data_IF_033338653776
#
_entry.id   IF_033338653776
#
_cell.length_a   1.000
_cell.length_b   1.000
_cell.length_c   1.000
_cell.angle_alpha   90.00
_cell.angle_beta   90.00
_cell.angle_gamma   90.00
#
_symmetry.space_group_name_H-M   'P 1'
#
loop_
_entity.id
_entity.type
_entity.pdbx_description
1 polymer ?
#
# COMPACT_ATOMS: atom_id res chain seq x y z
N UNK A 1 9.56 50.39 76.54
CA UNK A 1 10.73 50.33 76.53
C UNK A 1 10.62 50.55 74.86
N UNK A 2 11.76 51.75 74.58
CA UNK A 2 12.54 52.30 73.28
C UNK A 2 11.90 51.34 71.92
N UNK A 3 11.21 52.30 71.28
CA UNK A 3 11.67 52.80 69.27
C UNK A 3 13.48 53.13 69.36
N UNK A 4 14.01 52.35 68.07
CA UNK A 4 14.63 53.62 67.55
C UNK A 4 15.30 52.39 66.11
N UNK A 5 15.58 52.48 65.00
CA UNK A 5 15.17 53.51 63.90
C UNK A 5 16.15 52.90 62.73
N UNK A 6 15.50 53.25 61.58
CA UNK A 6 15.83 53.04 59.74
C UNK A 6 17.44 52.82 60.04
N UNK A 7 17.84 52.25 58.83
CA UNK A 7 18.67 52.72 57.26
C UNK A 7 18.49 51.86 56.56
N UNK A 8 17.77 52.52 55.37
CA UNK A 8 17.56 51.74 54.03
C UNK A 8 18.89 52.00 53.64
N UNK A 9 19.67 51.09 53.35
CA UNK A 9 20.69 51.29 52.14
C UNK A 9 19.96 50.56 50.22
N UNK A 10 19.48 52.04 49.79
CA UNK A 10 19.50 51.70 48.32
C UNK A 10 20.86 51.05 47.72
N UNK A 11 21.09 50.14 47.14
CA UNK A 11 21.60 49.82 45.84
C UNK A 11 21.37 50.14 45.30
N UNK A 12 22.32 51.20 44.07
CA UNK A 12 21.77 51.21 42.88
C UNK A 12 22.88 50.46 41.98
N UNK A 13 21.88 49.54 41.22
CA UNK A 13 22.44 48.40 40.49
C UNK A 13 22.52 49.41 38.91
N UNK A 14 23.67 49.76 38.88
CA UNK A 14 24.12 50.36 37.24
C UNK A 14 24.37 49.40 36.17
N UNK A 15 23.34 49.46 35.49
CA UNK A 15 22.84 48.87 34.56
C UNK A 15 24.22 48.98 33.39
N UNK A 16 25.22 48.31 33.50
CA UNK A 16 26.42 48.57 32.37
C UNK A 16 25.72 48.00 31.17
N UNK A 17 25.54 48.74 30.04
CA UNK A 17 25.13 48.33 28.83
C UNK A 17 26.21 47.71 27.92
N UNK A 18 26.28 46.42 28.11
CA UNK A 18 27.50 45.76 27.32
C UNK A 18 26.66 45.63 25.97
N UNK A 19 27.03 46.16 25.19
CA UNK A 19 26.62 46.24 23.81
C UNK A 19 26.63 44.43 23.15
N UNK A 20 25.80 44.03 23.32
CA UNK A 20 25.16 42.84 22.73
C UNK A 20 26.31 42.54 21.54
N UNK A 21 27.07 42.36 21.26
CA UNK A 21 27.37 41.91 20.13
C UNK A 21 26.42 41.08 19.47
N UNK A 22 25.81 41.46 18.41
CA UNK A 22 24.98 41.13 17.38
C UNK A 22 25.95 39.63 16.76
N UNK A 23 25.37 38.60 17.21
CA UNK A 23 25.93 37.20 16.58
C UNK A 23 25.87 37.53 15.21
N UNK A 24 26.44 36.77 14.26
CA UNK A 24 26.47 37.03 13.20
C UNK A 24 25.25 36.46 12.29
N UNK A 25 24.15 37.21 11.46
CA UNK A 25 23.30 36.22 10.91
C UNK A 25 23.79 35.17 10.12
N UNK A 26 24.17 34.17 10.38
CA UNK A 26 24.14 33.18 9.17
C UNK A 26 23.51 32.82 8.21
N UNK A 27 23.36 33.39 7.38
CA UNK A 27 22.15 33.31 6.39
C UNK A 27 22.47 31.84 5.43
N UNK A 28 23.70 30.78 6.09
CA UNK A 28 23.78 29.94 5.85
C UNK A 28 22.63 29.13 6.75
N UNK A 29 22.59 29.28 7.96
CA UNK A 29 21.77 28.39 9.01
C UNK A 29 20.69 27.65 8.07
N UNK A 30 20.90 26.29 8.23
CA UNK A 30 19.55 25.58 8.20
C UNK A 30 18.48 25.78 8.56
N UNK A 31 18.63 26.03 10.01
CA UNK A 31 17.43 26.06 11.33
C UNK A 31 16.82 27.22 10.66
N UNK A 32 16.63 28.13 10.00
CA UNK A 32 15.27 28.79 9.58
C UNK A 32 14.70 28.29 8.82
N UNK A 33 14.82 26.87 8.61
CA UNK A 33 14.00 25.99 7.59
C UNK A 33 13.45 24.90 8.74
N UNK A 34 13.55 25.23 9.95
CA UNK A 34 13.55 24.13 10.61
C UNK A 34 12.56 25.01 11.75
N UNK A 35 10.87 24.97 11.64
CA UNK A 35 10.11 25.25 12.28
C UNK A 35 9.80 24.92 14.00
N UNK A 36 9.84 25.70 14.78
CA UNK A 36 9.59 25.07 16.32
C UNK A 36 8.44 25.47 16.14
N UNK A 37 7.34 24.96 16.51
CA UNK A 37 6.31 25.14 16.54
C UNK A 37 5.80 25.55 17.97
N UNK A 38 5.12 26.63 17.78
CA UNK A 38 4.57 27.53 19.33
C UNK A 38 3.69 26.48 20.19
N UNK A 39 2.91 25.12 19.53
CA UNK A 39 2.27 24.17 19.80
C UNK A 39 2.45 23.49 19.81
N UNK A 40 2.46 22.00 20.43
CA UNK A 40 3.23 20.90 20.82
C UNK A 40 2.22 20.13 19.17
N UNK A 41 0.86 20.17 19.29
CA UNK A 41 0.47 19.45 18.28
C UNK A 41 -0.35 20.15 16.98
N UNK A 42 0.77 19.57 15.59
CA UNK A 42 0.58 20.65 14.53
C UNK A 42 -0.83 19.55 14.12
N UNK A 43 -1.46 20.50 13.42
CA UNK A 43 -2.63 19.67 12.05
C UNK A 43 -2.21 20.22 10.66
N UNK A 44 -2.72 19.53 9.78
CA UNK A 44 -2.70 20.20 8.27
C UNK A 44 -3.26 21.11 8.14
N UNK A 45 -2.84 21.56 7.11
CA UNK A 45 -3.29 23.23 7.07
C UNK A 45 -3.99 22.89 5.52
N UNK A 46 -4.07 22.43 4.63
CA UNK A 46 -5.16 21.94 3.52
C UNK A 46 -5.05 20.35 3.56
N UNK A 47 -6.17 19.77 2.44
CA UNK A 47 -6.59 18.23 2.07
C UNK A 47 -5.81 18.86 0.66
N UNK A 48 -4.92 18.10 -0.05
CA UNK A 48 -4.60 18.47 -1.12
C UNK A 48 -5.12 17.28 -2.07
N UNK A 49 -5.41 16.18 -1.77
CA UNK A 49 -6.17 14.93 -2.30
C UNK A 49 -7.14 13.93 -1.63
N UNK A 50 -8.00 13.37 -2.25
CA UNK A 50 -8.70 12.15 -2.10
C UNK A 50 -8.80 11.53 -3.03
N UNK A 51 -8.85 9.91 -2.61
CA UNK A 51 -9.22 9.08 -3.63
C UNK A 51 -9.97 7.80 -2.75
N UNK A 52 -10.66 7.12 -3.63
CA UNK A 52 -11.54 5.83 -3.22
C UNK A 52 -12.91 6.87 -2.16
N UNK A 53 -13.06 5.95 -1.25
CA UNK A 53 -14.46 6.65 -0.34
C UNK A 53 -13.75 6.67 0.99
N UNK A 54 -13.58 8.03 0.95
CA UNK A 54 -13.39 9.28 1.88
C UNK A 54 -14.50 9.86 2.18
N UNK A 55 -14.95 10.30 3.44
CA UNK A 55 -15.51 11.76 3.34
C UNK A 55 -15.15 12.75 5.16
N UNK A 56 -15.72 13.43 4.93
CA UNK A 56 -14.86 14.55 6.22
C UNK A 56 -13.75 14.74 6.51
N UNK A 57 -12.80 14.49 5.24
CA UNK A 57 -11.35 14.47 5.55
C UNK A 57 -10.99 15.67 6.11
N UNK A 58 -11.47 16.76 5.73
CA UNK A 58 -11.11 18.49 6.49
C UNK A 58 -11.66 18.66 8.00
N UNK A 59 -12.11 17.42 8.49
CA UNK A 59 -11.90 17.04 10.44
C UNK A 59 -10.74 16.90 10.39
N UNK A 60 -10.11 16.50 9.78
CA UNK A 60 -8.85 16.29 10.21
C UNK A 60 -7.85 17.94 10.26
N UNK A 61 -7.62 18.59 9.24
CA UNK A 61 -7.24 20.18 9.04
C UNK A 61 -8.04 21.22 10.24
N UNK A 62 -9.47 21.15 10.52
CA UNK A 62 -10.05 21.68 10.93
C UNK A 62 -9.59 21.28 12.80
N UNK A 63 -9.61 19.69 13.06
CA UNK A 63 -9.39 19.73 14.21
C UNK A 63 -10.47 19.02 14.76
N UNK A 64 -11.89 19.04 14.07
CA UNK A 64 -13.35 18.79 14.72
C UNK A 64 -13.72 17.98 14.03
N UNK A 65 -14.80 16.85 14.14
CA UNK A 65 -15.35 16.09 13.85
C UNK A 65 -14.44 14.58 13.65
N UNK A 66 -15.06 13.72 12.34
CA UNK A 66 -14.45 12.77 12.13
C UNK A 66 -14.06 12.52 10.75
N UNK A 67 -13.24 11.96 10.30
CA UNK A 67 -12.85 11.24 8.84
C UNK A 67 -13.42 10.17 8.69
N UNK A 68 -13.99 9.68 7.96
CA UNK A 68 -14.05 8.40 7.47
C UNK A 68 -13.46 7.85 6.22
N UNK A 69 -12.53 6.93 6.55
CA UNK A 69 -12.07 6.14 5.37
C UNK A 69 -12.49 4.49 5.14
N UNK A 70 -13.54 4.46 4.14
CA UNK A 70 -14.14 2.76 3.96
C UNK A 70 -13.07 2.16 2.82
N UNK A 71 -12.79 0.82 2.95
CA UNK A 71 -12.70 0.24 2.05
C UNK A 71 -14.59 -0.30 1.01
N UNK A 72 -14.63 -0.26 0.03
CA UNK A 72 -15.87 -1.28 -0.79
C UNK A 72 -15.56 -2.82 0.27
N UNK A 73 -16.79 -2.56 0.39
CA UNK A 73 -17.25 -4.22 0.45
C UNK A 73 -15.90 -5.38 -0.23
N UNK A 74 -14.80 -6.46 0.58
CA UNK A 74 -14.18 -7.38 -0.50
C UNK A 74 -15.24 -7.75 -1.59
N UNK A 75 -15.11 -7.98 -3.05
CA UNK A 75 -15.88 -8.21 -3.55
C UNK A 75 -16.36 -9.63 -3.65
N UNK A 76 -17.41 -10.12 -3.30
CA UNK A 76 -17.71 -11.89 -2.92
C UNK A 76 -18.31 -12.70 -3.73
N UNK A 77 -18.32 -12.04 -5.14
CA UNK A 77 -19.04 -12.39 -6.31
C UNK A 77 -17.84 -12.09 -7.58
N UNK A 78 -16.90 -13.01 -8.13
CA UNK A 78 -15.94 -13.21 -8.72
C UNK A 78 -16.57 -13.40 -10.51
N UNK A 79 -16.06 -12.70 -11.80
CA UNK A 79 -16.69 -13.68 -12.96
C UNK A 79 -16.06 -14.86 -13.05
N UNK A 80 -17.39 -15.68 -13.65
CA UNK A 80 -16.21 -17.51 -13.40
C UNK A 80 -16.57 -17.88 -15.09
N UNK A 81 -15.76 -18.36 -15.42
CA UNK A 81 -15.42 -19.73 -16.77
C UNK A 81 -17.02 -20.20 -17.20
N UNK A 82 -17.49 -20.63 -18.14
CA UNK A 82 -18.35 -21.01 -18.66
C UNK A 82 -18.20 -22.67 -17.34
N UNK A 83 -18.81 -23.53 -17.65
CA UNK A 83 -18.76 -25.01 -16.91
C UNK A 83 -18.33 -25.55 -17.58
N UNK A 84 -17.36 -26.40 -17.74
CA UNK A 84 -16.55 -27.16 -18.99
C UNK A 84 -15.21 -26.62 -19.33
N UNK A 85 -15.24 -25.52 -18.85
CA UNK A 85 -13.42 -25.04 -18.83
C UNK A 85 -12.59 -26.08 -18.11
N UNK A 86 -11.66 -25.52 -19.23
CA UNK A 86 -10.23 -27.18 -18.59
C UNK A 86 -9.08 -25.56 -18.35
N UNK A 87 -8.38 -25.74 -17.66
CA UNK A 87 -6.74 -24.58 -17.99
C UNK A 87 -5.71 -26.41 -17.96
N UNK A 88 -4.24 -25.76 -18.32
CA UNK A 88 -3.63 -26.37 -18.75
C UNK A 88 -2.07 -25.42 -18.45
N UNK A 89 -1.21 -25.59 -17.74
CA UNK A 89 0.03 -24.96 -17.59
C UNK A 89 1.22 -25.84 -18.46
N UNK A 90 2.39 -25.10 -18.63
CA UNK A 90 3.60 -25.57 -19.10
C UNK A 90 4.20 -26.58 -18.56
N UNK A 91 4.18 -26.40 -16.87
CA UNK A 91 4.63 -27.44 -15.95
C UNK A 91 3.62 -27.11 -14.69
N UNK A 92 3.95 -27.94 -14.06
CA UNK A 92 3.06 -28.08 -12.91
C UNK A 92 3.88 -28.87 -11.72
N UNK A 93 3.78 -27.58 -10.73
CA UNK A 93 4.72 -28.11 -9.39
C UNK A 93 4.00 -29.45 -8.65
N UNK A 94 5.02 -29.99 -7.85
CA UNK A 94 4.36 -31.43 -6.93
C UNK A 94 3.57 -31.00 -6.00
N UNK A 95 2.93 -32.00 -5.59
CA UNK A 95 1.81 -31.10 -4.14
C UNK A 95 2.42 -31.59 -3.02
N UNK A 96 2.37 -30.59 -2.21
CA UNK A 96 3.25 -30.90 -0.54
C UNK A 96 2.02 -30.50 -0.17
N UNK A 97 2.76 -30.51 1.76
CA UNK A 97 1.76 -30.60 2.93
C UNK A 97 2.36 -29.54 3.23
N UNK A 98 0.93 -28.37 3.54
CA UNK A 98 1.08 -27.17 4.50
C UNK A 98 0.03 -27.10 5.24
N UNK A 99 0.02 -27.02 6.80
CA UNK A 99 -0.38 -26.82 8.17
C UNK A 99 -1.44 -28.25 7.92
N UNK A 100 -0.34 -29.34 7.66
CA UNK A 100 -1.24 -30.96 7.74
C UNK A 100 -2.33 -31.30 6.70
N UNK A 101 -2.38 -29.79 5.73
CA UNK A 101 -3.24 -30.28 4.58
C UNK A 101 -2.73 -30.54 3.39
N UNK A 102 -2.85 -31.35 2.30
CA UNK A 102 -2.48 -31.57 1.12
C UNK A 102 -2.58 -29.78 0.18
N UNK A 103 -1.46 -29.53 0.11
CA UNK A 103 -1.62 -28.27 -1.20
C UNK A 103 -1.34 -29.02 -2.43
N UNK A 104 -2.48 -28.47 -3.45
CA UNK A 104 -1.74 -28.96 -5.26
C UNK A 104 -1.85 -28.04 -5.86
N UNK A 105 -0.99 -27.94 -6.99
CA UNK A 105 -0.43 -26.73 -8.00
C UNK A 105 -0.80 -26.77 -9.12
N UNK A 106 -2.19 -27.59 -9.50
CA UNK A 106 -2.68 -27.74 -10.97
C UNK A 106 -2.78 -26.44 -11.61
N UNK A 107 -3.25 -26.09 -13.02
CA UNK A 107 -3.42 -25.54 -13.71
C UNK A 107 -5.43 -25.46 -13.84
N UNK A 108 -6.05 -26.48 -13.28
CA UNK A 108 -7.31 -25.89 -12.98
C UNK A 108 -7.69 -25.11 -11.55
N UNK A 109 -6.31 -25.33 -10.84
CA UNK A 109 -6.64 -24.59 -9.68
C UNK A 109 -7.01 -22.64 -10.32
N UNK A 110 -6.60 -22.17 -11.15
CA UNK A 110 -6.80 -21.11 -11.88
C UNK A 110 -7.89 -20.71 -11.98
N UNK A 111 -8.99 -21.31 -12.27
CA UNK A 111 -10.27 -21.35 -12.53
C UNK A 111 -11.66 -22.09 -11.40
N UNK A 112 -11.01 -21.83 -10.91
CA UNK A 112 -11.84 -22.65 -9.30
C UNK A 112 -13.01 -22.19 -8.77
N UNK A 113 -12.42 -20.74 -8.71
CA UNK A 113 -13.21 -19.85 -7.55
C UNK A 113 -12.59 -19.59 -6.24
N UNK A 114 -11.35 -20.09 -6.31
CA UNK A 114 -10.96 -19.92 -5.06
C UNK A 114 -9.42 -19.22 -4.79
N UNK A 115 -9.16 -18.39 -3.92
CA UNK A 115 -8.28 -17.29 -4.00
C UNK A 115 -7.07 -18.20 -3.27
N UNK A 116 -7.29 -19.10 -2.49
CA UNK A 116 -6.22 -20.12 -1.75
C UNK A 116 -6.02 -21.32 -2.31
N UNK A 117 -6.31 -21.40 -3.64
CA UNK A 117 -5.78 -22.37 -4.42
C UNK A 117 -5.04 -22.05 -5.67
N UNK A 118 -4.00 -22.42 -6.20
CA UNK A 118 -3.47 -21.57 -7.16
C UNK A 118 -2.28 -22.80 -8.45
N UNK A 119 -2.22 -22.14 -9.29
CA UNK A 119 -1.26 -22.59 -10.10
C UNK A 119 -0.07 -22.62 -10.17
N UNK A 120 1.13 -23.62 -10.31
CA UNK A 120 2.15 -23.28 -9.67
C UNK A 120 2.93 -23.75 -10.61
N UNK A 121 4.14 -23.04 -11.71
CA UNK A 121 4.75 -24.05 -12.45
C UNK A 121 6.31 -25.06 -11.51
N UNK A 122 6.79 -25.69 -12.26
CA UNK A 122 7.38 -26.86 -12.12
C UNK A 122 9.48 -26.23 -12.14
N UNK A 123 9.59 -25.11 -12.92
CA UNK A 123 10.52 -24.38 -13.29
C UNK A 123 10.68 -23.64 -13.10
N UNK A 124 11.03 -23.20 -11.93
CA UNK A 124 11.31 -21.99 -11.22
C UNK A 124 12.47 -21.00 -11.56
N UNK A 125 12.28 -19.70 -12.30
CA UNK A 125 13.34 -18.98 -13.07
C UNK A 125 13.57 -19.15 -14.28
N UNK A 126 12.56 -20.00 -14.73
CA UNK A 126 12.90 -20.72 -16.17
C UNK A 126 12.13 -20.37 -17.11
N UNK A 127 11.64 -19.26 -18.52
CA UNK A 127 10.53 -18.88 -19.11
C UNK A 127 10.97 -19.30 -20.23
N UNK A 128 10.03 -19.06 -21.19
CA UNK A 128 8.73 -18.82 -20.47
C UNK A 128 7.70 -19.80 -19.74
N UNK A 129 6.74 -19.57 -18.71
CA UNK A 129 6.02 -20.46 -18.44
C UNK A 129 4.35 -20.29 -19.12
N UNK A 130 3.57 -21.12 -19.53
CA UNK A 130 2.04 -20.67 -19.85
C UNK A 130 1.12 -21.23 -19.15
N UNK A 131 -0.03 -20.77 -19.01
CA UNK A 131 -1.02 -21.41 -18.74
C UNK A 131 -2.17 -20.99 -19.78
N UNK A 132 -2.81 -22.21 -20.15
CA UNK A 132 -4.28 -21.70 -21.06
C UNK A 132 -5.21 -22.20 -20.51
N UNK A 133 -6.27 -21.48 -21.06
CA UNK A 133 -7.70 -21.79 -20.73
C UNK A 133 -8.26 -21.85 -21.78
N UNK A 134 -8.98 -23.40 -21.72
CA UNK A 134 -9.79 -23.12 -23.02
C UNK A 134 -11.52 -23.47 -22.07
N UNK A 135 -12.31 -22.62 -23.02
CA UNK A 135 -13.49 -22.76 -22.79
C UNK A 135 -14.54 -23.26 -24.03
N UNK A 136 -15.56 -24.09 -23.33
CA UNK A 136 -16.70 -25.54 -24.45
C UNK A 136 -17.10 -24.55 -25.73
N UNK A 137 -17.05 -23.02 -25.67
CA UNK A 137 -17.84 -22.37 -26.06
C UNK A 137 -17.07 -21.17 -26.03
N UNK A 138 -17.11 -20.27 -27.08
CA UNK A 138 -16.56 -18.46 -27.28
C UNK A 138 -17.11 -17.85 -26.05
N UNK A 139 -16.59 -17.76 -25.43
CA UNK A 139 -16.49 -16.36 -24.38
C UNK A 139 -16.60 -14.61 -24.75
N UNK A 140 -17.17 -13.76 -24.70
CA UNK A 140 -17.06 -12.47 -24.84
C UNK A 140 -16.56 -11.62 -24.06
N UNK A 141 -15.02 -11.10 -24.32
CA UNK A 141 -14.08 -10.57 -23.36
C UNK A 141 -14.05 -8.85 -23.62
N UNK A 142 -13.78 -8.09 -22.70
CA UNK A 142 -13.23 -6.83 -22.40
C UNK A 142 -11.80 -6.39 -22.40
N UNK A 143 -11.41 -7.84 -21.47
CA UNK A 143 -10.24 -8.21 -20.69
C UNK A 143 -10.69 -9.81 -19.51
N UNK A 144 -9.33 -9.26 -18.86
CA UNK A 144 -8.90 -10.62 -17.89
C UNK A 144 -8.22 -10.16 -16.70
N UNK A 145 -8.42 -10.54 -15.60
CA UNK A 145 -7.71 -10.17 -14.39
C UNK A 145 -7.14 -11.89 -13.92
N UNK A 146 -5.72 -11.42 -13.52
CA UNK A 146 -4.81 -12.26 -12.96
C UNK A 146 -5.04 -11.77 -11.34
N UNK A 147 -5.25 -13.26 -10.62
CA UNK A 147 -5.05 -12.86 -9.29
C UNK A 147 -3.77 -14.08 -9.17
N UNK A 148 -2.87 -13.07 -8.34
CA UNK A 148 -1.73 -13.92 -8.27
C UNK A 148 -1.86 -14.03 -6.64
N UNK A 149 -0.90 -15.80 -6.23
CA UNK A 149 -0.67 -15.73 -4.80
C UNK A 149 -0.38 -14.85 -4.07
N UNK A 150 0.12 -15.01 -2.34
CA UNK A 150 0.77 -13.90 -1.90
C UNK A 150 2.34 -14.19 -1.37
N UNK A 151 2.55 -15.59 -2.21
CA UNK A 151 4.15 -15.61 -2.42
C UNK A 151 4.67 -15.72 -3.38
N UNK A 152 3.95 -15.18 -4.33
CA UNK A 152 4.88 -14.15 -5.11
C UNK A 152 3.97 -13.96 -6.71
N UNK A 153 4.19 -12.66 -7.46
CA UNK A 153 3.59 -12.32 -8.30
C UNK A 153 3.82 -12.66 -9.64
N UNK A 154 3.29 -12.90 -10.94
CA UNK A 154 4.02 -12.57 -12.34
C UNK A 154 4.33 -11.02 -12.55
N UNK A 155 5.45 -10.80 -13.19
CA UNK A 155 5.75 -9.40 -13.36
C UNK A 155 5.70 -9.27 -14.56
N UNK A 156 6.38 -9.87 -15.11
CA UNK A 156 6.24 -9.76 -17.00
C UNK A 156 5.39 -10.93 -17.77
N UNK A 157 4.48 -10.54 -18.44
CA UNK A 157 3.47 -11.41 -18.92
C UNK A 157 3.01 -10.79 -20.48
N UNK A 158 2.36 -11.73 -21.25
CA UNK A 158 1.19 -11.17 -21.68
C UNK A 158 -0.16 -11.93 -21.84
N UNK A 159 -1.21 -11.49 -22.40
CA UNK A 159 -2.55 -12.24 -22.53
C UNK A 159 -2.74 -12.47 -23.78
N UNK A 160 -2.86 -13.68 -24.21
CA UNK A 160 -3.24 -14.27 -26.16
C UNK A 160 -4.71 -14.50 -26.05
N UNK A 161 -5.39 -14.28 -26.96
CA UNK A 161 -6.39 -15.07 -27.33
C UNK A 161 -6.51 -16.02 -29.15
N UNK A 162 -7.12 -17.15 -29.13
CA UNK A 162 -6.88 -17.41 -29.97
C UNK A 162 -8.32 -17.39 -30.94
N UNK A 163 -7.93 -17.23 -32.12
CA UNK A 163 -8.52 -16.64 -33.86
C UNK A 163 -9.44 -18.11 -34.17
N UNK A 164 -8.70 -19.31 -34.02
CA UNK A 164 -9.20 -20.46 -34.48
C UNK A 164 -7.96 -21.47 -35.74
N UNK A 165 -6.95 -20.46 -35.72
CA UNK A 165 -5.56 -20.61 -36.50
C UNK A 165 -4.39 -20.19 -35.78
N UNK A 166 -4.19 -18.79 -35.11
CA UNK A 166 -3.12 -18.54 -34.22
C UNK A 166 -3.47 -17.77 -32.76
N UNK A 167 -2.70 -17.86 -31.98
CA UNK A 167 -2.67 -16.89 -31.16
C UNK A 167 -2.20 -15.37 -30.99
N UNK A 168 -3.25 -14.63 -30.37
CA UNK A 168 -2.96 -12.82 -31.28
C UNK A 168 -3.02 -12.39 -29.63
N UNK A 169 -1.89 -11.40 -29.66
CA UNK A 169 -1.81 -10.82 -27.81
C UNK A 169 -2.76 -9.72 -27.90
N UNK A 170 -3.56 -9.72 -26.86
CA UNK A 170 -4.72 -9.09 -26.44
C UNK A 170 -4.66 -8.03 -25.33
N UNK A 171 -3.18 -8.50 -24.60
CA UNK A 171 -2.87 -7.51 -24.00
C UNK A 171 -1.13 -7.50 -23.59
N UNK A 172 -0.60 -6.84 -22.62
CA UNK A 172 1.10 -7.13 -22.28
C UNK A 172 0.87 -6.36 -20.83
N UNK A 173 1.34 -6.48 -19.92
CA UNK A 173 2.11 -6.22 -18.58
C UNK A 173 3.43 -6.67 -18.35
N UNK A 174 4.10 -5.23 -17.78
CA UNK A 174 5.19 -5.83 -17.07
C UNK A 174 5.80 -4.41 -15.86
N UNK A 175 6.79 -5.14 -15.00
CA UNK A 175 6.89 -4.17 -14.04
C UNK A 175 5.55 -4.82 -13.00
N UNK A 176 4.73 -5.81 -13.01
CA UNK A 176 3.58 -6.24 -12.06
C UNK A 176 4.52 -6.30 -10.54
N UNK A 177 3.54 -5.43 -9.86
CA UNK A 177 3.81 -5.75 -8.15
C UNK A 177 2.95 -6.47 -7.38
N UNK A 178 1.49 -6.26 -7.99
CA UNK A 178 0.30 -6.23 -7.54
C UNK A 178 -0.46 -7.61 -7.18
N UNK A 179 -0.71 -8.21 -6.70
CA UNK A 179 -1.66 -9.88 -6.67
C UNK A 179 -2.65 -9.56 -7.21
N UNK A 180 -3.46 -8.24 -7.64
CA UNK A 180 -4.48 -8.46 -8.83
C UNK A 180 -3.88 -7.53 -9.84
N UNK A 181 -4.03 -8.16 -11.07
CA UNK A 181 -3.78 -7.44 -12.41
C UNK A 181 -4.60 -7.54 -13.07
N UNK A 182 -5.07 -6.42 -14.01
CA UNK A 182 -6.23 -6.46 -14.50
C UNK A 182 -5.52 -6.04 -15.85
N UNK A 183 -5.84 -6.56 -16.87
CA UNK A 183 -5.36 -6.92 -18.49
C UNK A 183 -6.19 -6.47 -19.69
N UNK A 184 -6.54 -5.12 -19.71
CA UNK A 184 -7.67 -4.85 -20.41
C UNK A 184 -7.59 -4.96 -22.07
N UNK A 185 -8.86 -5.26 -23.03
CA UNK A 185 -8.45 -5.50 -24.61
C UNK A 185 -8.49 -4.10 -24.91
N UNK A 186 -8.09 -4.24 -25.81
CA UNK A 186 -8.22 -2.88 -26.92
C UNK A 186 -9.55 -2.50 -27.76
N UNK A 187 -10.09 -4.04 -28.05
CA UNK A 187 -11.26 -4.19 -27.76
C UNK A 187 -12.20 -5.51 -27.71
N UNK A 188 -13.43 -5.80 -27.24
CA UNK A 188 -14.08 -6.63 -27.30
C UNK A 188 -13.70 -7.91 -27.66
N UNK A 189 -13.03 -9.11 -27.32
CA UNK A 189 -12.63 -10.34 -28.12
C UNK A 189 -13.91 -11.55 -27.71
N UNK A 190 -13.76 -11.98 -28.89
CA UNK A 190 -15.02 -13.10 -28.76
C UNK A 190 -13.65 -14.34 -29.03
N UNK A 191 -13.69 -15.61 -28.24
CA UNK A 191 -12.71 -16.75 -28.28
C UNK A 191 -12.94 -17.75 -27.35
N UNK A 192 -12.49 -19.18 -27.84
CA UNK A 192 -12.23 -19.99 -26.81
C UNK A 192 -11.33 -20.44 -26.34
N UNK A 193 -10.42 -20.09 -26.00
CA UNK A 193 -9.24 -19.95 -25.74
C UNK A 193 -8.42 -18.62 -25.18
N UNK A 194 -7.68 -18.45 -24.16
CA UNK A 194 -6.98 -17.65 -23.66
C UNK A 194 -5.30 -18.03 -23.11
N UNK A 195 -4.21 -17.47 -23.28
CA UNK A 195 -2.74 -17.94 -23.11
C UNK A 195 -2.75 -17.05 -22.08
N UNK A 196 -2.37 -17.12 -20.67
CA UNK A 196 -1.09 -16.67 -20.29
C UNK A 196 0.38 -16.76 -20.68
N UNK A 197 1.34 -16.05 -21.39
CA UNK A 197 2.56 -16.42 -21.05
C UNK A 197 3.40 -15.30 -20.65
N UNK A 198 3.91 -16.15 -19.28
CA UNK A 198 4.92 -15.30 -18.13
C UNK A 198 6.52 -15.43 -18.55
N UNK A 199 7.21 -14.20 -18.60
CA UNK A 199 8.38 -14.31 -18.93
C UNK A 199 9.30 -13.72 -17.69
N UNK A 200 8.73 -13.20 -16.51
CA UNK A 200 9.19 -13.02 -15.79
C UNK A 200 8.53 -13.45 -14.44
N UNK A 201 8.91 -13.44 -13.04
CA UNK A 201 8.09 -13.73 -12.21
C UNK A 201 9.15 -12.80 -11.17
N UNK A 202 8.44 -12.40 -9.65
CA UNK A 202 8.89 -11.72 -8.73
C UNK A 202 10.15 -13.00 -7.74
N UNK A 203 11.40 -12.66 -7.82
CA UNK A 203 12.18 -13.64 -6.50
C UNK A 203 11.69 -12.84 -5.43
N UNK A 204 11.43 -14.09 -4.40
CA UNK A 204 10.99 -14.20 -3.38
C UNK A 204 11.98 -15.13 -2.95
N UNK A 205 11.76 -15.34 -1.16
CA UNK A 205 12.29 -16.13 -0.84
C UNK A 205 12.04 -17.60 -0.63
N UNK A 206 10.57 -17.63 -1.02
CA UNK A 206 9.74 -18.80 -1.20
C UNK A 206 10.02 -19.08 -2.94
N UNK A 207 10.77 -18.61 -3.77
CA UNK A 207 11.13 -18.97 -5.14
C UNK A 207 10.45 -17.98 -6.22
N UNK A 208 10.76 -18.49 -7.03
CA UNK A 208 10.68 -17.37 -8.72
C UNK A 208 10.08 -18.23 -9.22
N UNK A 209 8.46 -18.34 -9.51
CA UNK A 209 7.86 -19.03 -9.87
C UNK A 209 6.35 -18.40 -10.16
N UNK A 210 6.01 -18.73 -11.53
CA UNK A 210 4.39 -18.22 -11.80
C UNK A 210 3.45 -18.97 -10.82
N UNK A 211 2.52 -17.95 -10.29
CA UNK A 211 1.74 -18.44 -9.50
C UNK A 211 0.54 -17.71 -9.53
N UNK A 212 -0.64 -18.29 -10.20
CA UNK A 212 -1.70 -17.43 -10.70
C UNK A 212 -2.87 -18.18 -9.07
N UNK A 213 -3.64 -17.85 -8.58
CA UNK A 213 -4.96 -18.14 -7.88
C UNK A 213 -5.90 -18.17 -9.25
N UNK A 214 -5.82 -17.40 -9.69
CA UNK A 214 -6.86 -17.06 -10.55
C UNK A 214 -6.40 -16.34 -11.76
N UNK A 215 -7.37 -16.70 -13.20
CA UNK A 215 -7.38 -15.83 -14.14
C UNK A 215 -8.74 -15.92 -14.22
N UNK A 216 -9.25 -14.89 -14.22
CA UNK A 216 -10.86 -14.11 -14.42
C UNK A 216 -11.10 -13.88 -15.96
N UNK A 217 -12.27 -14.58 -16.25
CA UNK A 217 -13.17 -14.16 -17.36
C UNK A 217 -13.75 -12.75 -17.35
N UNK A 218 -12.49 -11.62 -17.53
CA UNK A 218 -13.24 -10.22 -17.25
C UNK A 218 -11.86 -9.51 -16.03
N UNK A 219 -13.09 -8.26 -16.05
CA UNK A 219 -12.08 -7.03 -15.23
C UNK A 219 -12.62 -7.13 -13.93
N UNK A 220 -12.16 -7.51 -12.95
CA UNK A 220 -12.00 -7.61 -11.23
C UNK A 220 -11.81 -6.33 -10.66
N UNK A 221 -12.62 -5.23 -10.60
CA UNK A 221 -12.29 -4.12 -9.64
C UNK A 221 -11.16 -4.55 -8.45
N UNK A 222 -10.02 -3.68 -8.27
CA UNK A 222 -9.99 -3.41 -6.69
C UNK A 222 -10.60 -3.23 -5.59
N UNK A 223 -9.97 -3.44 -4.80
CA UNK A 223 -10.60 -3.20 -3.51
C UNK A 223 -10.58 -1.99 -3.20
N UNK A 224 -11.30 -0.81 -3.92
CA UNK A 224 -10.69 0.66 -3.53
C UNK A 224 -10.07 0.83 -2.19
N UNK A 225 -8.71 1.53 -2.35
CA UNK A 225 -7.98 2.03 -0.82
C UNK A 225 -8.82 3.67 -1.13
N UNK A 226 -9.36 3.87 0.29
CA UNK A 226 -9.17 5.03 0.49
C UNK A 226 -8.41 5.75 1.15
N UNK A 227 -7.53 6.33 0.59
CA UNK A 227 -6.72 7.59 0.67
C UNK A 227 -6.95 9.01 0.57
N UNK A 228 -6.06 9.64 1.54
CA UNK A 228 -5.62 10.96 1.60
C UNK A 228 -5.30 11.63 1.65
N UNK A 229 -4.14 12.47 0.65
CA UNK A 229 -3.01 13.45 1.02
C UNK A 229 -3.57 15.00 1.93
N UNK A 230 -2.64 15.15 2.91
CA UNK A 230 -2.35 16.19 3.69
C UNK A 230 -1.22 17.10 3.43
N UNK A 231 -1.40 18.11 3.17
CA UNK A 231 -0.71 19.11 3.20
C UNK A 231 -0.33 20.13 4.44
N UNK A 232 1.04 19.72 5.64
CA UNK A 232 1.21 20.48 6.83
C UNK A 232 2.03 21.46 6.45
N UNK A 233 2.06 22.49 5.33
CA UNK A 233 2.68 23.71 4.24
C UNK A 233 4.03 24.14 5.37
N UNK A 234 4.51 23.31 5.61
CA UNK A 234 6.03 23.70 6.26
C UNK A 234 6.75 21.84 6.52
N UNK A 235 8.13 22.04 6.46
CA UNK A 235 8.53 20.76 7.16
C UNK A 235 8.73 20.81 8.64
N UNK A 236 7.69 20.17 9.35
CA UNK A 236 7.76 19.74 10.48
C UNK A 236 8.49 18.69 11.23
N UNK A 237 9.23 18.98 12.15
CA UNK A 237 9.63 17.69 13.16
C UNK A 237 9.18 17.36 14.09
N UNK A 238 8.79 15.94 14.50
CA UNK A 238 8.51 15.40 16.02
C UNK A 238 7.66 14.22 15.61
N UNK A 239 7.03 13.95 16.70
CA UNK A 239 6.50 12.43 16.31
C UNK A 239 4.38 11.98 15.91
N UNK A 240 4.84 11.47 14.54
CA UNK A 240 2.95 11.66 14.36
C UNK A 240 2.45 10.90 15.31
N UNK A 241 0.96 11.43 15.77
CA UNK A 241 0.28 10.86 16.70
C UNK A 241 -1.39 10.96 15.84
N UNK A 242 -2.06 9.84 15.64
CA UNK A 242 -3.02 9.48 14.90
C UNK A 242 -4.01 9.43 16.29
N UNK A 243 -5.15 9.94 16.39
CA UNK A 243 -6.22 9.85 16.94
C UNK A 243 -7.44 8.60 16.22
N UNK A 244 -7.77 7.53 16.52
CA UNK A 244 -9.04 6.90 15.76
C UNK A 244 -9.81 6.83 16.87
N UNK A 245 -10.97 6.76 16.55
CA UNK A 245 -12.74 6.65 16.59
C UNK A 245 -12.90 5.21 16.86
N UNK A 246 -12.35 4.33 16.34
CA UNK A 246 -11.97 2.66 15.75
C UNK A 246 -12.65 2.31 14.43
N UNK A 247 -12.38 1.20 14.80
CA UNK A 247 -12.72 1.06 12.75
C UNK A 247 -13.94 -0.49 13.16
N UNK A 248 -14.12 -0.50 11.88
CA UNK A 248 -15.67 -1.90 12.25
C UNK A 248 -14.87 -3.47 12.50
N UNK A 249 -14.19 -3.91 12.19
CA UNK A 249 -13.60 -5.53 12.91
C UNK A 249 -12.06 -5.52 13.01
N UNK A 250 -11.75 -4.25 13.84
CA UNK A 250 -10.23 -3.88 13.65
C UNK A 250 -9.24 -4.04 12.64
N UNK A 251 -10.22 -3.55 11.64
CA UNK A 251 -9.76 -3.70 9.87
C UNK A 251 -10.97 -2.73 9.34
N UNK A 252 -10.12 -1.54 7.99
CA UNK A 252 -8.61 -1.85 7.89
C UNK A 252 -7.86 -1.10 8.63
N UNK A 253 -6.65 -1.71 8.00
CA UNK A 253 -5.46 -0.72 8.96
C UNK A 253 -5.68 0.35 8.15
N UNK A 254 -4.25 1.41 8.78
CA UNK A 254 -3.56 2.68 7.97
C UNK A 254 -2.32 1.95 7.33
N UNK A 255 -2.28 2.62 6.12
CA UNK A 255 -0.73 3.06 6.14
C UNK A 255 -0.45 4.43 5.74
N UNK A 256 0.79 5.01 6.28
CA UNK A 256 0.87 6.25 6.28
C UNK A 256 2.49 6.48 5.49
N UNK A 257 2.60 7.15 4.32
CA UNK A 257 3.86 7.85 3.86
C UNK A 257 3.96 9.09 4.20
N UNK A 258 5.35 9.56 3.62
CA UNK A 258 5.90 11.16 4.39
C UNK A 258 6.91 11.29 3.13
N UNK A 259 6.77 12.59 2.53
CA UNK A 259 7.43 13.12 1.73
C UNK A 259 7.65 14.64 1.93
N UNK A 260 8.77 15.31 1.69
CA UNK A 260 8.95 16.84 1.84
C UNK A 260 7.99 17.13 0.44
N UNK A 261 8.05 16.58 -0.33
CA UNK A 261 7.76 17.60 -1.78
C UNK A 261 6.25 16.12 -2.98
N UNK A 262 5.68 17.20 -3.16
CA UNK A 262 4.77 16.17 -3.83
C UNK A 262 5.57 14.76 -5.19
N UNK A 263 6.82 15.87 -5.58
CA UNK A 263 7.20 14.70 -6.53
C UNK A 263 7.60 13.53 -6.27
N UNK A 264 8.17 13.37 -5.04
CA UNK A 264 8.26 12.23 -4.25
C UNK A 264 7.44 11.76 -3.46
N UNK A 265 6.28 11.95 -3.59
CA UNK A 265 5.14 11.52 -2.45
C UNK A 265 4.94 10.01 -3.05
N UNK A 266 5.28 8.77 -2.67
CA UNK A 266 4.38 7.58 -2.96
C UNK A 266 3.82 6.81 -2.08
N UNK A 267 3.37 5.88 -2.14
CA UNK A 267 2.75 4.52 -1.10
C UNK A 267 3.89 4.60 -0.51
N UNK A 268 5.74 4.73 -0.35
CA UNK A 268 6.33 4.82 0.26
C UNK A 268 6.55 6.06 0.93
N UNK A 269 7.44 6.16 2.31
CA UNK A 269 8.11 7.37 2.66
C UNK A 269 9.13 7.23 1.98
N UNK A 270 9.77 8.71 2.30
CA UNK A 270 11.02 8.79 2.21
C UNK A 270 11.93 8.87 3.66
N UNK A 271 11.19 8.80 4.85
CA UNK A 271 11.48 8.40 6.33
C UNK A 271 10.63 7.81 6.68
N UNK A 272 10.84 6.80 7.32
CA UNK A 272 9.96 5.65 8.53
C UNK A 272 10.89 5.63 9.41
N UNK A 273 9.80 5.00 10.58
CA UNK A 273 10.45 4.48 11.84
C UNK A 273 10.25 3.26 11.97
N UNK A 274 9.80 2.37 11.25
CA UNK A 274 8.88 1.51 10.88
C UNK A 274 9.53 -0.10 11.47
N UNK A 275 11.05 -0.31 11.04
CA UNK A 275 11.97 -1.31 11.25
C UNK A 275 12.57 -1.28 12.56
N UNK A 276 12.36 -2.39 13.07
CA UNK A 276 13.22 -2.97 14.60
C UNK A 276 15.00 -2.92 14.78
N UNK A 277 15.22 -1.31 14.49
CA UNK A 277 16.33 -0.95 14.48
C UNK A 277 16.68 0.73 15.02
N UNK A 278 17.51 0.95 15.93
CA UNK A 278 17.93 2.66 16.13
C UNK A 278 18.14 3.12 14.17
N UNK A 279 18.06 2.80 13.29
CA UNK A 279 18.57 3.04 11.95
C UNK A 279 17.26 3.11 11.38
N UNK A 280 17.23 4.62 10.59
CA UNK A 280 16.49 5.39 9.58
C UNK A 280 16.74 4.10 8.54
N UNK A 281 15.47 3.54 8.19
CA UNK A 281 15.02 2.76 7.10
C UNK A 281 13.98 3.25 6.19
N UNK A 282 14.08 2.68 4.79
CA UNK A 282 13.42 3.32 4.00
C UNK A 282 12.17 1.99 4.03
N UNK A 283 10.90 2.91 4.55
CA UNK A 283 9.66 2.01 4.34
C UNK A 283 8.29 2.98 4.58
N UNK A 284 7.11 1.97 5.17
CA UNK A 284 6.15 2.83 5.28
C UNK A 284 5.68 1.93 6.73
N UNK A 285 5.32 3.37 7.63
CA UNK A 285 4.59 3.07 8.73
C UNK A 285 3.30 2.26 8.94
N UNK A 286 2.78 1.16 9.21
CA UNK A 286 1.40 0.95 9.17
C UNK A 286 0.78 0.87 10.99
N UNK A 287 -0.22 1.17 10.57
CA UNK A 287 -1.61 0.76 11.85
C UNK A 287 -2.40 -0.12 12.04
N UNK A 288 -2.54 -1.20 12.71
CA UNK A 288 -3.32 -1.84 12.88
C UNK A 288 -4.62 -0.89 13.70
N UNK A 289 -5.67 -0.68 13.31
CA UNK A 289 -6.70 0.20 13.51
C UNK A 289 -7.54 -0.53 14.65
N UNK A 290 -7.59 -0.30 16.04
CA UNK A 290 -8.71 -1.13 16.41
C UNK A 290 -10.46 -1.10 16.49
N UNK A 291 -11.29 -1.75 17.08
CA UNK A 291 -12.65 -1.37 16.81
C UNK A 291 -12.90 -0.38 17.99
N UNK A 292 -12.28 -0.06 18.61
CA UNK A 292 -12.52 0.90 20.35
C UNK A 292 -11.31 1.99 19.45
N UNK A 293 -11.82 3.16 20.39
CA UNK A 293 -11.29 4.42 19.90
C UNK A 293 -9.51 4.10 20.53
N UNK A 294 -8.49 4.72 19.72
CA UNK A 294 -6.99 4.25 19.84
C UNK A 294 -6.55 5.37 19.27
N UNK A 295 -5.35 6.07 20.36
CA UNK A 295 -4.53 6.70 20.41
C UNK A 295 -2.99 6.35 19.71
N UNK A 296 -2.44 6.08 18.28
CA UNK A 296 -1.66 5.86 18.01
C UNK A 296 -0.42 6.76 18.09
N UNK A 297 0.46 6.29 18.41
CA UNK A 297 2.35 7.87 18.42
C UNK A 297 3.08 6.59 17.86
N UNK A 298 4.16 7.23 17.00
CA UNK A 298 5.30 7.03 16.63
C UNK A 298 6.03 6.71 17.18
N UNK A 299 5.76 6.17 18.75
CA UNK A 299 6.87 5.76 19.67
C UNK A 299 7.51 4.10 19.33
N UNK A 300 6.39 3.15 18.53
CA UNK A 300 6.92 1.99 18.33
C UNK A 300 6.11 1.60 17.23
N UNK A 301 7.09 0.68 16.16
CA UNK A 301 7.07 0.60 14.91
C UNK A 301 5.03 0.14 14.39
N UNK A 302 5.05 -1.11 15.60
CA UNK A 302 3.75 -1.73 15.41
C UNK A 302 3.17 -2.03 17.08
N UNK A 303 1.85 -2.02 17.30
CA UNK A 303 1.41 -2.65 18.49
C UNK A 303 0.89 -3.61 18.97
N UNK A 304 1.45 -4.83 17.85
CA UNK A 304 0.81 -6.45 18.23
C UNK A 304 1.73 -6.76 16.95
N UNK A 305 2.52 -8.09 17.42
CA UNK A 305 3.52 -9.07 16.77
C UNK A 305 2.45 -9.86 16.55
#
# INVERSE_FOLDING_TARGET
MKLCHLAEAAALLLLSHGSLAALPSNTTSWQQYVYAPSERRLKPVAVLSTTGNVTNAEALVSGSGVAYFSRAPKQTSFPSWPAGTTAQGSSEAGSNTVNGAVRTYYASNAIDGNLTTFWNDATPGVYPDTLTITAPSAVTLDGVTVESFSDGVPVDYTIETWDGSNWNTAGSVTGNSALRSRVTFNSQISTTQVRMTVTKDQSVSAGEYSRVAELWPGLVADDAVAEAVFDFGQNVVGFLSIDTVGASTNAPGIELAFSESLEYLTERSDFTRSDNGNQITQGTDHIATPAAPYNWTDTLGCTYN
#
